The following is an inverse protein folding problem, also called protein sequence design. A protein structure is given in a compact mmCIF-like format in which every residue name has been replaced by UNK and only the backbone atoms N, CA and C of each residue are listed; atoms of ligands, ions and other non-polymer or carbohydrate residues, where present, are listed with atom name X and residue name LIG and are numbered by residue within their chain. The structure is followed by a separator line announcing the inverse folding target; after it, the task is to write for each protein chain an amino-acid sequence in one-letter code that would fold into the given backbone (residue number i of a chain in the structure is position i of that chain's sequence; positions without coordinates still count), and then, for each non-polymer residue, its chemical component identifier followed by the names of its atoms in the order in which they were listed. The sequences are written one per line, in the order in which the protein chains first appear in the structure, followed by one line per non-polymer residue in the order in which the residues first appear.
data_IF_370693433524
#
_entry.id   IF_370693433524
#
_cell.length_a   1.000
_cell.length_b   1.000
_cell.length_c   1.000
_cell.angle_alpha   90.00
_cell.angle_beta   90.00
_cell.angle_gamma   90.00
#
_symmetry.space_group_name_H-M   'P 1'
#
loop_
_entity.id
_entity.type
_entity.pdbx_description
1 polymer ?
#
# COMPACT_ATOMS: atom_id res chain seq x y z
N UNK A 1 23.81 -0.15 -26.06
CA UNK A 1 23.84 0.49 -24.98
C UNK A 1 22.59 0.20 -24.52
N UNK A 2 22.07 -0.10 -23.48
CA UNK A 2 20.44 0.01 -23.03
C UNK A 2 20.54 1.35 -22.65
N UNK A 3 19.22 2.01 -22.69
CA UNK A 3 18.65 3.47 -22.34
C UNK A 3 18.98 2.98 -20.75
N UNK A 4 19.85 3.16 -20.24
CA UNK A 4 19.61 3.51 -18.62
C UNK A 4 18.76 4.60 -18.06
N UNK A 5 18.54 5.34 -19.11
CA UNK A 5 17.05 6.70 -18.67
C UNK A 5 16.16 6.24 -18.87
N UNK A 6 15.41 5.32 -19.82
CA UNK A 6 14.38 4.34 -20.34
C UNK A 6 14.02 3.74 -19.06
N UNK A 7 14.87 2.89 -18.19
CA UNK A 7 14.10 2.01 -17.17
C UNK A 7 14.27 2.19 -15.63
N UNK A 8 15.26 3.37 -15.70
CA UNK A 8 15.13 4.23 -14.46
C UNK A 8 13.82 5.20 -14.60
N UNK A 9 13.23 6.23 -15.51
CA UNK A 9 11.73 6.71 -15.70
C UNK A 9 11.28 6.04 -15.60
N UNK A 10 10.97 4.22 -16.07
CA UNK A 10 9.88 3.42 -16.21
C UNK A 10 9.90 2.75 -14.54
N UNK A 11 10.56 2.84 -13.85
CA UNK A 11 10.57 2.48 -12.37
C UNK A 11 10.23 3.43 -11.31
N UNK A 12 10.84 4.64 -11.66
CA UNK A 12 10.26 6.28 -11.13
C UNK A 12 8.98 6.50 -11.35
N UNK A 13 8.32 5.95 -12.24
CA UNK A 13 6.86 6.01 -13.16
C UNK A 13 6.22 5.26 -12.70
N UNK A 14 6.81 3.83 -12.12
CA UNK A 14 6.08 2.73 -11.51
C UNK A 14 6.18 2.91 -10.04
N UNK A 15 6.91 3.29 -9.39
CA UNK A 15 6.89 3.74 -7.26
C UNK A 15 6.77 4.58 -7.50
N UNK A 16 6.67 6.31 -8.36
CA UNK A 16 6.17 7.26 -7.93
C UNK A 16 4.91 7.46 -7.37
N UNK A 17 3.94 6.54 -7.65
CA UNK A 17 2.69 6.56 -6.98
C UNK A 17 2.98 5.67 -5.34
N UNK A 18 3.68 4.72 -5.21
CA UNK A 18 4.40 4.49 -4.51
C UNK A 18 5.35 4.88 -2.89
N UNK A 19 5.73 5.88 -3.73
CA UNK A 19 7.21 6.92 -3.08
C UNK A 19 6.49 7.90 -2.73
N UNK A 20 5.19 8.86 -3.47
CA UNK A 20 4.49 9.46 -3.35
C UNK A 20 3.92 9.36 -1.65
N UNK A 21 4.48 9.37 -0.79
CA UNK A 21 3.84 10.04 0.47
C UNK A 21 4.28 11.39 0.36
N UNK A 22 3.57 12.02 0.57
CA UNK A 22 4.24 13.55 1.55
C UNK A 22 2.95 13.22 2.17
N UNK A 23 3.42 13.50 3.76
CA UNK A 23 2.72 13.81 4.81
C UNK A 23 1.52 15.32 4.67
N UNK A 24 0.41 15.06 3.79
CA UNK A 24 -0.36 15.96 3.78
C UNK A 24 -2.01 15.69 4.57
N UNK A 25 -1.97 16.14 5.75
CA UNK A 25 -3.36 16.34 6.34
C UNK A 25 -3.58 17.35 5.47
N UNK A 26 -4.25 17.46 5.15
CA UNK A 26 -5.92 18.19 4.88
C UNK A 26 -7.40 17.41 5.26
N UNK A 27 -7.36 17.08 6.60
CA UNK A 27 -9.30 17.41 6.81
C UNK A 27 -9.67 18.70 6.85
N UNK A 28 -10.56 18.78 5.93
CA UNK A 28 -11.34 19.81 5.73
C UNK A 28 -12.47 19.14 5.54
N UNK A 29 -12.65 19.12 6.89
CA UNK A 29 -14.15 18.82 7.29
C UNK A 29 -15.13 19.44 7.59
N UNK A 30 -15.42 20.58 6.88
CA UNK A 30 -16.66 21.15 7.16
C UNK A 30 -18.12 21.14 6.47
N UNK A 31 -18.98 20.12 7.09
CA UNK A 31 -19.95 19.75 6.59
C UNK A 31 -21.11 20.14 7.66
N UNK A 32 -22.06 20.66 7.59
CA UNK A 32 -23.13 21.18 9.06
C UNK A 32 -23.87 19.97 9.16
N UNK A 33 -24.20 19.92 9.98
CA UNK A 33 -24.87 18.44 10.94
C UNK A 33 -26.38 19.01 10.78
N UNK A 34 -27.01 19.24 9.86
CA UNK A 34 -28.45 18.79 9.66
C UNK A 34 -29.04 18.61 8.22
N UNK A 35 -29.52 17.78 8.08
CA UNK A 35 -31.07 17.44 6.87
C UNK A 35 -30.37 16.69 6.66
N UNK A 36 -30.00 15.48 6.01
CA UNK A 36 -29.72 13.77 5.50
C UNK A 36 -30.48 13.01 5.31
N UNK A 37 -31.47 12.88 6.43
CA UNK A 37 -32.29 11.38 6.47
C UNK A 37 -33.29 11.31 5.67
N UNK A 38 -33.00 11.44 4.13
CA UNK A 38 -34.35 11.55 3.38
C UNK A 38 -33.80 10.92 1.51
N UNK A 39 -32.56 10.94 1.57
CA UNK A 39 -31.96 10.55 -0.18
C UNK A 39 -31.17 9.63 0.18
N UNK A 40 -31.14 8.43 0.57
CA UNK A 40 -29.91 7.67 0.44
C UNK A 40 -30.51 7.08 -0.89
N UNK A 41 -29.67 7.69 -1.96
CA UNK A 41 -29.47 7.23 -3.32
C UNK A 41 -28.33 5.72 -3.20
N UNK A 42 -29.45 4.38 -3.28
CA UNK A 42 -28.24 3.37 -3.48
C UNK A 42 -27.70 3.30 -4.82
N UNK A 43 -26.81 4.53 -4.72
CA UNK A 43 -25.29 4.47 -5.48
C UNK A 43 -24.08 3.96 -4.48
N UNK A 44 -23.95 3.28 -5.39
CA UNK A 44 -22.25 2.70 -4.47
C UNK A 44 -21.49 3.71 -4.56
N UNK A 45 -20.75 4.46 -3.41
CA UNK A 45 -19.48 5.04 -3.07
C UNK A 45 -18.38 4.83 -3.10
N UNK A 46 -17.56 4.96 -4.05
CA UNK A 46 -16.46 4.35 -4.02
C UNK A 46 -15.49 5.35 -3.02
N UNK A 47 -14.76 5.15 -2.00
CA UNK A 47 -13.93 5.91 -1.52
C UNK A 47 -12.59 5.05 -1.51
N UNK A 48 -11.22 6.09 -1.93
CA UNK A 48 -9.95 5.70 -1.78
C UNK A 48 -9.51 6.02 -0.62
N UNK A 49 -9.24 5.09 0.31
CA UNK A 49 -8.23 5.11 1.41
C UNK A 49 -7.19 4.93 1.41
N UNK A 50 -6.25 5.84 1.05
CA UNK A 50 -4.88 6.27 1.54
C UNK A 50 -4.28 5.83 2.81
N UNK A 51 -3.72 4.64 2.90
CA UNK A 51 -2.81 4.35 4.26
C UNK A 51 -1.92 4.43 4.19
N UNK A 52 -0.65 4.93 4.89
CA UNK A 52 0.74 5.12 5.68
C UNK A 52 1.22 3.81 5.71
N UNK A 53 2.38 3.09 5.19
CA UNK A 53 2.92 2.03 5.65
C UNK A 53 3.70 2.01 7.16
N UNK A 54 3.82 0.88 7.58
CA UNK A 54 4.58 0.71 9.12
C UNK A 54 6.17 1.13 8.96
N UNK A 55 6.81 1.20 10.05
CA UNK A 55 8.12 1.53 9.69
C UNK A 55 9.06 0.38 9.11
N UNK A 56 8.23 -1.29 9.45
CA UNK A 56 8.94 -2.33 8.88
C UNK A 56 8.74 -2.74 7.80
N UNK A 57 7.43 -2.59 6.96
CA UNK A 57 6.72 -1.94 6.08
C UNK A 57 7.81 -1.48 4.95
N UNK A 58 7.91 -0.02 5.50
CA UNK A 58 9.18 1.33 4.34
C UNK A 58 10.47 0.48 4.92
N UNK A 59 10.74 -0.50 5.80
CA UNK A 59 12.65 -0.56 5.25
C UNK A 59 12.71 -2.05 4.72
N UNK A 60 11.57 -2.65 4.58
CA UNK A 60 11.69 -3.85 3.88
C UNK A 60 11.22 -3.45 2.03
N UNK A 61 10.20 -2.67 2.29
CA UNK A 61 10.09 -2.32 0.98
C UNK A 61 11.17 -1.47 0.11
N UNK A 62 12.53 -0.40 1.03
CA UNK A 62 13.31 0.44 0.38
C UNK A 62 14.39 -0.74 0.17
N UNK A 63 14.80 -1.98 0.87
CA UNK A 63 15.81 -2.96 0.48
C UNK A 63 15.18 -3.69 -0.38
N UNK A 64 14.10 -3.99 -0.67
CA UNK A 64 13.70 -4.58 -2.06
C UNK A 64 13.95 -3.42 -3.40
N UNK A 65 13.66 -2.70 -3.35
CA UNK A 65 13.84 -1.31 -4.23
C UNK A 65 15.13 -1.47 -4.69
N UNK A 66 15.59 -1.65 -3.42
CA UNK A 66 17.07 -1.33 -3.61
C UNK A 66 18.15 -2.28 -4.48
N UNK A 67 17.66 -3.85 -3.80
CA UNK A 67 18.21 -5.14 -4.60
C UNK A 67 17.68 -5.23 -6.06
N UNK A 68 16.40 -3.90 -5.80
CA UNK A 68 16.20 -4.44 -7.66
C UNK A 68 16.37 -3.46 -8.89
N UNK A 69 17.22 -2.37 -8.04
CA UNK A 69 18.28 -1.26 -8.53
C UNK A 69 19.27 -1.92 -9.00
N UNK A 70 20.02 -2.36 -8.27
CA UNK A 70 21.12 -3.48 -8.44
C UNK A 70 20.96 -4.46 -9.77
N UNK A 71 19.91 -5.21 -9.32
CA UNK A 71 19.85 -6.43 -10.42
C UNK A 71 19.70 -5.88 -11.55
N UNK A 72 18.79 -4.52 -12.04
CA UNK A 72 18.91 -4.22 -13.16
C UNK A 72 19.76 -3.45 -14.06
N UNK A 73 20.48 -3.04 -13.13
CA UNK A 73 21.78 -2.38 -13.47
C UNK A 73 22.76 -3.14 -14.19
N UNK A 74 22.92 -4.34 -13.19
CA UNK A 74 23.53 -5.67 -14.46
C UNK A 74 23.22 -6.75 -15.46
N UNK A 75 21.48 -6.10 -16.28
CA UNK A 75 21.13 -6.89 -16.47
C UNK A 75 20.92 -6.87 -18.01
N UNK A 76 22.14 -7.16 -19.16
CA UNK A 76 22.71 -7.09 -20.38
C UNK A 76 21.15 -6.72 -21.00
N UNK A 77 20.27 -7.78 -21.15
CA UNK A 77 19.00 -7.70 -21.83
C UNK A 77 17.91 -7.33 -21.07
N UNK A 78 17.11 -6.61 -21.96
CA UNK A 78 15.69 -5.75 -21.89
C UNK A 78 14.66 -6.79 -21.41
N UNK A 79 14.85 -7.67 -21.79
CA UNK A 79 13.86 -9.07 -21.62
C UNK A 79 13.95 -9.71 -20.25
N UNK A 80 15.34 -10.08 -19.71
CA UNK A 80 15.46 -10.69 -18.10
C UNK A 80 14.81 -9.75 -17.22
N UNK A 81 15.61 -7.66 -17.73
CA UNK A 81 14.91 -6.91 -16.54
C UNK A 81 13.16 -6.61 -16.38
N UNK A 82 12.40 -7.26 -17.41
CA UNK A 82 10.56 -7.15 -17.37
C UNK A 82 10.42 -8.30 -16.13
N UNK A 83 11.15 -9.35 -16.40
CA UNK A 83 10.73 -10.17 -15.89
C UNK A 83 11.01 -10.09 -13.86
N UNK A 84 12.42 -9.45 -13.73
CA UNK A 84 12.83 -9.45 -12.63
C UNK A 84 11.78 -7.76 -11.83
N UNK A 85 11.82 -7.24 -13.24
CA UNK A 85 10.53 -6.08 -12.18
C UNK A 85 9.34 -6.69 -11.73
N UNK A 86 8.74 -7.68 -12.54
CA UNK A 86 7.34 -8.19 -12.27
C UNK A 86 7.42 -8.90 -11.23
N UNK A 87 8.48 -9.85 -10.63
CA UNK A 87 8.61 -10.88 -9.56
C UNK A 87 8.61 -9.83 -8.47
N UNK A 88 9.59 -8.75 -8.19
CA UNK A 88 9.51 -7.42 -7.30
C UNK A 88 8.48 -6.39 -7.27
N UNK A 89 7.77 -6.68 -8.20
CA UNK A 89 6.31 -5.84 -8.08
C UNK A 89 5.58 -6.91 -7.17
N UNK A 90 5.27 -8.03 -7.17
CA UNK A 90 4.62 -9.14 -6.68
C UNK A 90 4.90 -9.35 -5.36
N UNK A 91 6.60 -8.85 -5.25
CA UNK A 91 7.13 -9.04 -3.70
C UNK A 91 6.70 -7.71 -2.71
N UNK A 92 6.68 -6.66 -3.70
CA UNK A 92 6.31 -5.49 -2.77
C UNK A 92 4.87 -5.52 -2.76
N UNK A 93 3.87 -5.86 -3.67
CA UNK A 93 2.51 -6.11 -3.02
C UNK A 93 2.48 -6.98 -1.73
N UNK A 94 3.05 -8.16 -1.83
CA UNK A 94 3.14 -9.01 -0.59
C UNK A 94 3.47 -7.97 1.12
N UNK A 95 4.24 -7.46 0.44
CA UNK A 95 4.89 -6.57 1.83
C UNK A 95 4.03 -4.88 2.21
N UNK A 96 3.26 -4.76 1.15
CA UNK A 96 2.16 -3.81 1.29
C UNK A 96 1.13 -4.86 1.85
N UNK A 97 1.06 -5.45 1.91
CA UNK A 97 -0.51 -6.63 2.74
C UNK A 97 0.02 -6.84 4.06
N UNK A 98 1.38 -7.71 4.08
CA UNK A 98 1.80 -8.21 5.47
C UNK A 98 3.33 -7.86 5.77
N UNK A 99 4.14 -7.35 6.85
CA UNK A 99 5.63 -8.17 6.69
C UNK A 99 5.67 -9.79 7.22
N UNK A 100 5.04 -10.08 8.10
CA UNK A 100 5.32 -11.46 8.32
C UNK A 100 5.01 -12.31 7.55
N UNK A 101 4.73 -12.42 6.21
CA UNK A 101 4.39 -12.97 4.99
C UNK A 101 5.68 -13.64 4.77
N UNK A 102 6.47 -13.12 4.61
CA UNK A 102 8.22 -13.29 4.40
C UNK A 102 8.78 -14.49 5.66
N UNK A 103 8.49 -14.05 6.81
CA UNK A 103 8.50 -14.64 8.32
C UNK A 103 8.05 -16.30 7.96
N UNK A 104 9.19 -17.51 8.37
CA UNK A 104 8.28 -19.00 8.81
C UNK A 104 7.22 -18.99 10.00
N UNK A 105 7.60 -18.42 10.65
CA UNK A 105 6.87 -18.70 11.64
C UNK A 105 6.35 -17.02 12.65
N UNK A 106 5.62 -16.63 13.33
CA UNK A 106 4.79 -15.63 14.04
C UNK A 106 3.82 -15.56 15.38
N UNK A 107 4.60 -15.18 16.06
CA UNK A 107 3.58 -15.25 17.48
C UNK A 107 2.11 -14.55 16.90
N UNK A 108 1.16 -15.11 17.16
CA UNK A 108 -0.33 -14.46 17.55
C UNK A 108 0.01 -13.60 18.43
N UNK A 109 0.20 -11.97 18.38
CA UNK A 109 -0.02 -10.89 19.35
C UNK A 109 -0.37 -9.43 18.66
N UNK A 110 -0.14 -8.16 19.47
CA UNK A 110 -0.80 -7.30 19.43
C UNK A 110 0.44 -7.00 18.16
N UNK A 111 1.38 -7.30 18.27
CA UNK A 111 2.09 -6.77 17.18
C UNK A 111 2.79 -7.00 15.62
N UNK A 112 1.19 -8.17 15.30
CA UNK A 112 0.45 -8.54 14.54
C UNK A 112 -0.24 -7.33 13.61
N UNK A 113 -1.34 -6.36 14.45
CA UNK A 113 -1.79 -5.55 13.93
C UNK A 113 -1.23 -3.97 13.33
N UNK A 114 -0.23 -4.05 14.68
CA UNK A 114 1.23 -3.12 14.64
C UNK A 114 1.77 -2.48 13.18
N UNK A 115 2.27 -3.66 12.80
CA UNK A 115 3.29 -4.04 11.70
C UNK A 115 2.57 -4.19 10.03
N UNK A 116 1.47 -4.38 10.12
CA UNK A 116 0.74 -2.92 8.57
C UNK A 116 -0.63 -2.18 9.04
N UNK A 117 -0.36 -1.31 8.35
CA UNK A 117 -0.90 -0.03 8.56
C UNK A 117 -2.64 -0.02 7.84
N UNK A 118 -2.50 -1.33 7.21
CA UNK A 118 -3.59 -1.81 6.50
C UNK A 118 -4.70 -2.39 7.26
N UNK A 119 -3.68 -3.03 8.03
CA UNK A 119 -5.03 -3.83 9.72
C UNK A 119 -5.24 -2.79 10.65
N UNK A 120 -4.22 -1.55 10.85
CA UNK A 120 -4.54 -0.74 11.93
C UNK A 120 -5.43 0.57 11.44
N UNK A 121 -5.31 0.10 9.93
CA UNK A 121 -6.62 1.57 9.69
C UNK A 121 -8.12 0.74 9.54
N UNK A 122 -7.74 -0.75 9.37
CA UNK A 122 -9.23 -1.44 9.13
C UNK A 122 -10.15 -1.58 10.56
N UNK A 123 -8.75 -1.81 11.50
CA UNK A 123 -9.68 -2.00 12.85
C UNK A 123 -9.72 -1.28 13.65
N UNK A 124 -9.66 0.39 13.02
CA UNK A 124 -10.17 1.84 13.06
C UNK A 124 -11.79 1.53 12.51
N UNK A 125 -11.77 1.28 11.28
CA UNK A 125 -13.16 1.52 10.49
C UNK A 125 -13.73 0.71 11.19
N UNK A 126 -13.70 -0.73 11.31
CA UNK A 126 -14.14 -2.09 12.15
C UNK A 126 -15.37 -1.67 12.89
N UNK A 127 -14.35 -1.18 14.30
CA UNK A 127 -14.49 0.03 15.55
C UNK A 127 -15.87 1.04 15.22
N UNK A 128 -15.39 1.50 13.94
CA UNK A 128 -16.28 2.49 13.74
C UNK A 128 -17.77 1.90 13.15
N UNK A 129 -17.56 0.94 11.97
CA UNK A 129 -19.19 0.24 11.29
C UNK A 129 -19.59 -0.68 12.39
N UNK A 130 -19.33 -1.81 13.57
CA UNK A 130 -19.97 -2.30 14.50
C UNK A 130 -20.72 -2.15 15.30
N UNK A 131 -20.64 -0.38 15.64
CA UNK A 131 -21.88 0.31 16.68
C UNK A 131 -23.21 0.13 15.55
N UNK A 132 -23.37 0.28 13.84
CA UNK A 132 -24.43 0.39 13.20
C UNK A 132 -24.95 -1.23 13.06
N UNK A 133 -24.28 -2.11 13.06
CA UNK A 133 -24.99 -3.26 13.03
C UNK A 133 -25.12 -3.76 11.52
N UNK A 134 -23.99 -2.82 10.69
CA UNK A 134 -23.70 -3.21 9.30
C UNK A 134 -22.68 -4.72 9.00
N UNK A 135 -23.14 -5.17 8.38
CA UNK A 135 -22.02 -6.49 8.27
C UNK A 135 -21.37 -5.83 6.79
N UNK A 136 -19.50 -6.31 7.17
CA UNK A 136 -18.46 -6.03 6.79
C UNK A 136 -18.29 -7.29 5.73
N UNK A 137 -18.00 -6.88 5.04
CA UNK A 137 -17.35 -7.63 3.72
C UNK A 137 -15.98 -7.02 3.59
N UNK A 138 -14.63 -7.64 3.71
CA UNK A 138 -13.16 -7.62 3.66
C UNK A 138 -12.32 -8.18 2.35
#
# INVERSE_FOLDING_TARGET
GVDEAGLTSRLECLLSPLMASPLACTFEGSVPVEDLQQTIRHTPVEEVIRVPLSAWQAASRDRMCEALRYRLQCADSADAGTEEIRDAVTQLKKVACHPYIFEPGYALGEDLYRTSGKLETLDRILLKVLPFGHGVLV
#
